data_IF_154449646718
#
_entry.id   IF_154449646718
#
_cell.length_a   1.000
_cell.length_b   1.000
_cell.length_c   1.000
_cell.angle_alpha   90.00
_cell.angle_beta   90.00
_cell.angle_gamma   90.00
#
_symmetry.space_group_name_H-M   'P 1'
#
loop_
_entity.id
_entity.type
_entity.pdbx_description
1 polymer ?
#
# COMPACT_ATOMS: atom_id res chain seq x y z
N UNK A 1 9.12 -2.56 -10.29
CA UNK A 1 7.67 -3.39 -10.71
C UNK A 1 7.19 -2.00 -11.66
N UNK A 2 7.33 -0.98 -11.38
CA UNK A 2 6.32 0.25 -12.54
C UNK A 2 6.65 -0.11 -14.11
N UNK A 3 8.25 -0.18 -13.84
CA UNK A 3 8.63 -0.33 -15.28
C UNK A 3 8.02 -1.80 -15.83
N UNK A 4 8.25 -3.00 -15.42
CA UNK A 4 7.55 -4.52 -15.77
C UNK A 4 5.88 -3.88 -15.96
N UNK A 5 5.37 -3.60 -15.65
CA UNK A 5 4.29 -3.01 -16.09
C UNK A 5 3.85 -2.15 -16.97
N UNK A 6 4.69 -0.96 -17.11
CA UNK A 6 4.71 -0.34 -18.33
C UNK A 6 3.74 0.71 -17.64
N UNK A 7 4.05 1.32 -16.30
CA UNK A 7 3.35 2.63 -15.37
C UNK A 7 4.11 3.38 -15.66
N UNK A 8 3.85 4.44 -15.77
CA UNK A 8 4.56 5.86 -15.97
C UNK A 8 4.69 6.20 -14.47
N UNK A 9 6.36 6.58 -14.37
CA UNK A 9 6.62 6.85 -12.60
C UNK A 9 8.10 8.07 -12.90
N UNK A 10 8.10 8.03 -11.94
CA UNK A 10 9.02 9.52 -11.53
C UNK A 10 9.50 8.46 -10.27
N UNK A 11 11.03 8.28 -10.14
CA UNK A 11 11.92 7.71 -9.26
C UNK A 11 12.84 8.78 -8.96
N UNK A 12 11.97 9.34 -7.57
CA UNK A 12 12.65 10.03 -6.64
C UNK A 12 13.65 9.48 -5.91
N UNK A 13 14.99 9.71 -5.58
CA UNK A 13 16.12 8.57 -4.93
C UNK A 13 16.86 9.83 -3.63
N UNK A 14 17.08 9.19 -2.81
CA UNK A 14 17.03 9.28 -1.68
C UNK A 14 18.54 8.66 -1.01
N UNK A 15 19.23 9.15 -0.23
CA UNK A 15 20.15 8.53 0.39
C UNK A 15 19.22 7.10 1.28
N UNK A 16 20.38 5.78 1.23
CA UNK A 16 19.93 4.87 1.87
C UNK A 16 19.79 5.15 3.37
N UNK A 17 20.65 5.41 3.82
CA UNK A 17 20.49 6.17 5.73
C UNK A 17 19.71 7.57 5.56
N UNK A 18 19.22 7.89 4.87
CA UNK A 18 18.58 9.38 5.00
C UNK A 18 16.96 9.34 5.00
N UNK A 19 16.19 10.55 5.31
CA UNK A 19 14.90 10.56 5.36
C UNK A 19 14.67 11.26 3.79
N UNK A 20 13.70 11.26 3.17
CA UNK A 20 12.94 11.73 1.52
C UNK A 20 13.08 12.87 2.11
N UNK A 21 13.08 13.78 1.29
CA UNK A 21 13.56 15.24 1.07
C UNK A 21 12.02 15.97 0.92
N UNK A 22 11.19 16.21 1.68
CA UNK A 22 9.76 16.63 1.60
C UNK A 22 9.70 17.81 0.24
N UNK A 23 10.36 18.97 0.09
CA UNK A 23 10.51 19.88 -0.61
C UNK A 23 10.90 19.55 -2.03
N UNK A 24 11.22 18.61 -2.15
CA UNK A 24 11.99 17.50 -3.38
C UNK A 24 10.79 16.71 -3.67
N UNK A 25 9.79 15.97 -2.72
CA UNK A 25 8.89 15.85 -2.71
C UNK A 25 7.50 16.64 -3.41
N UNK A 26 7.47 17.58 -2.68
CA UNK A 26 6.12 18.71 -3.33
C UNK A 26 6.67 19.14 -4.44
N UNK A 27 7.99 19.90 -4.88
CA UNK A 27 8.70 20.70 -5.97
C UNK A 27 8.04 19.26 -7.41
N UNK A 28 8.62 18.06 -6.93
CA UNK A 28 8.10 16.66 -8.20
C UNK A 28 6.52 17.21 -8.84
N UNK A 29 5.94 17.42 -7.32
CA UNK A 29 4.44 16.99 -7.37
C UNK A 29 3.62 18.80 -8.45
N UNK A 30 4.55 19.30 -8.13
CA UNK A 30 4.21 20.59 -8.59
C UNK A 30 4.36 20.59 -9.83
N UNK A 31 5.77 19.70 -10.41
CA UNK A 31 6.39 20.12 -11.89
C UNK A 31 5.53 18.94 -13.08
N UNK A 32 4.70 18.15 -12.30
CA UNK A 32 4.14 17.11 -12.51
C UNK A 32 3.01 16.58 -12.03
N UNK A 33 1.89 17.65 -12.97
CA UNK A 33 0.05 17.60 -11.99
C UNK A 33 -0.52 16.36 -12.88
N UNK A 34 0.27 15.93 -13.47
CA UNK A 34 -0.35 14.70 -13.87
C UNK A 34 -0.25 13.15 -13.15
N UNK A 35 0.53 13.45 -11.90
CA UNK A 35 0.89 12.46 -11.34
C UNK A 35 -0.54 11.96 -10.25
N UNK A 36 -1.11 10.92 -10.58
CA UNK A 36 -2.21 10.15 -9.70
C UNK A 36 -2.07 9.62 -8.42
N UNK A 37 -1.07 9.24 -8.14
CA UNK A 37 -0.30 8.58 -7.09
C UNK A 37 0.51 8.59 -6.46
N UNK A 38 1.03 8.71 -5.19
CA UNK A 38 2.84 8.44 -4.79
C UNK A 38 2.59 7.44 -4.05
N UNK A 39 3.33 6.53 -3.81
CA UNK A 39 4.39 5.60 -3.64
C UNK A 39 5.07 5.52 -2.55
N UNK A 40 5.30 5.32 -1.42
CA UNK A 40 6.16 5.09 -0.18
C UNK A 40 6.33 3.61 0.47
N UNK A 41 7.94 3.71 0.92
CA UNK A 41 7.60 2.13 2.04
C UNK A 41 7.89 3.33 3.23
N UNK A 42 6.50 2.55 4.41
CA UNK A 42 6.58 3.32 5.72
C UNK A 42 8.04 3.20 6.50
N UNK A 43 8.33 2.21 6.65
CA UNK A 43 9.77 1.42 7.22
C UNK A 43 10.77 0.78 5.67
N UNK A 44 12.15 1.30 5.73
CA UNK A 44 12.90 0.64 5.26
C UNK A 44 13.66 -0.43 6.13
N UNK A 45 12.87 -2.07 5.46
CA UNK A 45 13.66 -2.91 6.22
C UNK A 45 15.13 -2.77 6.56
N UNK A 46 15.86 -2.84 5.96
CA UNK A 46 17.56 -2.77 5.56
C UNK A 46 18.31 -1.99 6.39
N UNK A 47 17.30 -0.74 6.92
CA UNK A 47 18.10 0.39 7.59
C UNK A 47 16.88 0.61 9.45
N UNK A 48 16.10 -0.01 8.88
CA UNK A 48 14.87 0.55 10.18
C UNK A 48 14.48 1.96 10.01
N UNK A 49 14.94 3.13 9.28
CA UNK A 49 14.50 3.98 8.77
C UNK A 49 13.24 3.97 8.80
N UNK A 50 12.37 4.42 9.06
CA UNK A 50 11.01 5.34 9.41
C UNK A 50 10.73 6.34 8.62
N UNK A 51 10.35 6.28 7.85
CA UNK A 51 9.47 7.29 6.74
C UNK A 51 8.80 8.42 7.03
N UNK A 52 8.21 9.67 6.83
CA UNK A 52 7.19 10.87 6.94
C UNK A 52 6.02 10.27 6.43
N UNK A 53 5.40 9.10 6.05
CA UNK A 53 4.23 8.71 5.56
C UNK A 53 3.35 9.69 5.51
N UNK A 54 2.99 10.25 6.90
CA UNK A 54 2.15 11.34 6.91
C UNK A 54 2.31 12.81 6.14
N UNK A 55 3.46 13.54 5.99
CA UNK A 55 3.47 14.50 6.08
C UNK A 55 3.87 14.15 4.08
N UNK A 56 4.34 12.82 3.29
CA UNK A 56 3.82 12.50 1.92
C UNK A 56 2.53 12.69 2.01
N UNK A 57 1.76 11.91 2.39
CA UNK A 57 0.76 11.75 2.26
C UNK A 57 -0.20 13.17 2.29
N UNK A 58 0.03 14.06 3.17
CA UNK A 58 -0.29 15.31 2.98
C UNK A 58 -0.03 15.98 1.86
N UNK A 59 1.10 16.00 0.77
CA UNK A 59 1.58 16.59 0.06
C UNK A 59 0.84 15.87 -0.88
N UNK A 60 0.71 14.70 -1.45
CA UNK A 60 -0.31 13.97 -2.19
C UNK A 60 -1.55 14.11 -2.36
N UNK A 61 -2.24 14.48 -1.29
CA UNK A 61 -3.34 14.64 -0.92
C UNK A 61 -3.86 16.25 -1.76
N UNK A 62 -2.50 17.06 -1.12
CA UNK A 62 -2.45 18.74 -1.86
C UNK A 62 -2.65 18.91 -2.77
N UNK A 63 -2.13 17.63 -3.99
CA UNK A 63 -1.69 17.66 -5.50
C UNK A 63 -2.69 16.78 -5.96
N UNK A 64 -4.05 16.48 -4.87
CA UNK A 64 -4.84 15.48 -6.07
C UNK A 64 -4.43 14.26 -5.93
N UNK A 65 -3.07 13.97 -5.27
CA UNK A 65 -2.79 12.60 -6.12
C UNK A 65 -3.51 11.09 -4.66
N UNK A 66 -3.61 9.98 -5.11
CA UNK A 66 -3.68 8.85 -4.14
C UNK A 66 -1.93 8.59 -3.42
N UNK A 67 -2.43 8.51 -1.74
CA UNK A 67 -1.17 7.83 -0.79
C UNK A 67 -1.26 6.12 -1.23
N UNK A 68 -0.06 6.46 -1.56
CA UNK A 68 -0.22 4.05 -1.91
C UNK A 68 1.28 4.37 -0.29
N UNK A 69 1.03 3.66 0.50
CA UNK A 69 2.17 3.16 1.60
C UNK A 69 2.14 1.79 1.78
N UNK A 70 3.53 0.76 2.03
CA UNK A 70 3.84 -0.45 1.85
C UNK A 70 4.47 -0.25 3.09
N UNK A 71 3.54 -0.74 4.32
CA UNK A 71 3.46 -1.19 5.85
C UNK A 71 4.02 -2.15 6.13
N UNK A 72 4.51 -3.23 5.05
CA UNK A 72 4.87 -4.63 5.03
C UNK A 72 5.52 -4.78 6.59
N UNK A 73 6.33 -3.93 6.92
CA UNK A 73 7.26 -4.13 8.24
C UNK A 73 6.82 -3.35 9.30
N UNK A 74 5.71 -2.39 9.01
CA UNK A 74 4.70 -1.99 10.16
C UNK A 74 3.44 -2.15 10.54
N UNK A 75 3.04 -2.99 10.11
CA UNK A 75 1.82 -2.73 10.23
C UNK A 75 1.59 -3.51 11.40
N UNK A 76 0.92 -4.04 12.56
CA UNK A 76 0.84 -4.34 13.62
C UNK A 76 2.05 -4.34 14.75
N UNK A 77 2.84 -3.32 14.24
CA UNK A 77 4.11 -2.91 14.74
C UNK A 77 3.98 -1.70 15.62
N UNK A 78 3.46 -0.49 14.37
CA UNK A 78 3.42 0.66 14.78
C UNK A 78 2.08 1.33 14.79
N UNK A 79 1.56 2.30 15.80
CA UNK A 79 0.31 2.52 15.41
C UNK A 79 0.23 3.32 14.60
N UNK A 80 -0.58 2.78 13.82
CA UNK A 80 -1.12 3.21 12.36
C UNK A 80 -2.33 3.36 12.11
N UNK A 81 -2.90 4.27 11.84
CA UNK A 81 -4.15 4.42 11.56
C UNK A 81 -3.92 5.34 9.71
N UNK A 82 -5.06 4.89 8.62
CA UNK A 82 -4.58 5.48 7.72
C UNK A 82 -5.25 6.63 6.94
N UNK A 83 -6.03 7.17 8.14
CA UNK A 83 -7.01 8.77 8.06
C UNK A 83 -5.74 9.59 8.64
N UNK A 84 -5.18 9.16 10.09
CA UNK A 84 -3.94 10.17 10.43
C UNK A 84 -3.01 10.23 10.22
N UNK A 85 -2.28 9.17 8.91
CA UNK A 85 -1.05 9.07 8.01
C UNK A 85 -1.38 9.75 6.72
N UNK A 86 -2.73 9.96 6.38
CA UNK A 86 -3.35 10.71 4.99
C UNK A 86 -2.62 9.50 4.16
N UNK A 87 -2.92 8.22 4.55
CA UNK A 87 -2.85 7.36 3.51
C UNK A 87 -4.41 6.79 2.81
N UNK A 88 -4.23 6.84 1.67
CA UNK A 88 -5.38 5.79 0.69
C UNK A 88 -5.54 4.09 0.46
N UNK A 89 -4.17 4.20 0.01
CA UNK A 89 -4.03 2.41 0.10
C UNK A 89 -2.77 2.12 1.32
N UNK A 90 -2.81 1.13 1.35
CA UNK A 90 -1.82 0.62 2.40
C UNK A 90 -1.59 -1.52 2.35
N UNK A 91 -0.53 -1.51 1.93
CA UNK A 91 -0.36 -3.12 1.86
C UNK A 91 0.42 -3.31 2.98
N UNK A 92 0.49 -4.85 3.47
CA UNK A 92 0.86 -5.87 4.28
C UNK A 92 0.97 -7.25 4.17
N UNK A 93 1.59 -8.15 4.71
CA UNK A 93 1.66 -9.25 5.03
C UNK A 93 1.57 -10.08 6.07
N UNK A 94 1.18 -11.49 6.14
CA UNK A 94 0.96 -12.10 7.72
C UNK A 94 1.72 -12.36 8.55
N UNK A 95 2.71 -12.75 7.96
CA UNK A 95 4.20 -12.77 8.45
C UNK A 95 5.28 -11.93 9.05
N UNK A 96 4.57 -10.69 9.09
CA UNK A 96 5.26 -10.05 9.42
C UNK A 96 4.86 -9.14 10.96
N UNK A 97 4.41 -8.48 11.63
CA UNK A 97 3.96 -7.89 12.99
C UNK A 97 2.99 -8.67 13.26
N UNK A 98 1.75 -8.98 12.32
CA UNK A 98 0.95 -9.94 12.76
C UNK A 98 1.14 -11.37 13.14
N UNK A 99 2.60 -11.42 12.76
CA UNK A 99 3.28 -12.74 13.09
C UNK A 99 2.66 -14.42 12.73
N UNK A 100 1.90 -14.05 11.66
CA UNK A 100 1.27 -15.44 11.06
C UNK A 100 1.88 -15.86 10.23
N UNK A 101 1.50 -16.88 9.72
CA UNK A 101 2.30 -17.92 8.10
C UNK A 101 2.65 -17.07 6.78
N UNK A 102 3.56 -17.36 6.30
CA UNK A 102 4.08 -16.92 4.75
C UNK A 102 2.74 -17.27 4.04
N UNK A 103 2.73 -16.61 3.09
CA UNK A 103 1.81 -16.55 1.75
C UNK A 103 0.44 -16.30 1.99
N UNK A 104 0.14 -15.16 2.96
CA UNK A 104 -0.89 -14.04 2.38
C UNK A 104 -0.29 -12.70 2.97
N UNK A 105 -0.87 -11.88 1.73
CA UNK A 105 -0.97 -10.37 1.41
C UNK A 105 -2.18 -9.97 1.41
N UNK A 106 -2.48 -8.60 2.17
CA UNK A 106 -3.75 -8.17 2.28
C UNK A 106 -3.75 -6.42 2.22
N UNK A 107 -4.41 -5.76 1.58
CA UNK A 107 -4.52 -4.19 1.15
C UNK A 107 -6.21 -3.75 1.83
N UNK A 108 -5.50 -2.63 2.24
CA UNK A 108 -6.80 -1.86 2.99
C UNK A 108 -6.38 -1.07 1.86
N UNK A 109 -7.69 -0.21 1.32
CA UNK A 109 -7.75 0.68 0.63
C UNK A 109 -8.97 1.16 0.82
N UNK A 110 -9.13 2.65 0.53
CA UNK A 110 -10.73 4.05 0.74
C UNK A 110 -11.23 3.00 -0.80
N UNK A 111 -12.59 2.60 -0.31
CA UNK A 111 -13.51 2.26 -1.47
C UNK A 111 -13.99 3.13 -2.42
N UNK A 112 -13.47 4.68 -2.90
CA UNK A 112 -13.68 5.99 -3.66
C UNK A 112 -11.99 5.30 -4.22
N UNK A 113 -10.91 4.89 -4.38
CA UNK A 113 -9.87 4.50 -4.58
C UNK A 113 -10.16 3.37 -5.58
N UNK A 114 -10.78 2.05 -5.28
CA UNK A 114 -11.03 0.92 -5.75
C UNK A 114 -12.47 1.66 -7.18
N UNK A 115 -13.48 2.39 -6.80
CA UNK A 115 -14.00 2.69 -7.77
C UNK A 115 -13.13 3.48 -8.74
N UNK A 116 -12.46 4.12 -8.93
CA UNK A 116 -11.74 5.22 -9.71
C UNK A 116 -11.09 4.02 -10.32
N UNK A 117 -10.07 3.11 -9.86
CA UNK A 117 -9.47 2.33 -10.65
C UNK A 117 -9.79 1.42 -11.48
N UNK A 118 -11.14 1.46 -11.59
CA UNK A 118 -11.92 0.96 -12.79
C UNK A 118 -11.78 1.48 -14.10
N UNK A 119 -11.31 2.92 -13.87
CA UNK A 119 -11.52 3.53 -15.06
C UNK A 119 -9.97 3.34 -16.10
N UNK A 120 -9.03 2.57 -15.34
CA UNK A 120 -7.74 2.40 -15.60
C UNK A 120 -7.72 1.04 -16.31
N UNK A 121 -6.90 0.94 -17.19
CA UNK A 121 -6.54 -0.42 -17.91
C UNK A 121 -5.91 -1.94 -16.84
N UNK A 122 -6.70 -3.12 -17.07
CA UNK A 122 -6.43 -3.75 -16.43
C UNK A 122 -4.93 -4.54 -16.58
N UNK A 123 -3.93 -4.71 -15.85
CA UNK A 123 -2.30 -4.26 -16.26
C UNK A 123 -2.29 -6.04 -15.88
N UNK A 124 -2.55 -6.58 -14.92
CA UNK A 124 -2.45 -8.08 -14.08
C UNK A 124 -3.71 -8.17 -13.76
N UNK A 125 -4.17 -10.04 -14.26
CA UNK A 125 -5.41 -10.52 -13.86
C UNK A 125 -5.16 -10.92 -12.29
N UNK A 126 -3.99 -11.81 -12.28
CA UNK A 126 -4.25 -11.99 -11.04
C UNK A 126 -4.01 -11.59 -9.63
N UNK A 127 -3.22 -10.35 -9.75
CA UNK A 127 -3.33 -9.33 -8.17
C UNK A 127 -4.54 -7.99 -8.79
N UNK A 128 -5.38 -7.54 -9.52
CA UNK A 128 -6.57 -6.60 -9.61
C UNK A 128 -7.24 -7.30 -8.36
N UNK A 129 -7.12 -5.97 -8.29
CA UNK A 129 -8.19 -6.01 -6.18
C UNK A 129 -9.34 -5.14 -6.45
N UNK A 130 -9.29 -4.77 -8.18
CA UNK A 130 -10.82 -4.60 -7.76
C UNK A 130 -11.79 -5.40 -8.32
N UNK A 131 -11.25 -6.66 -9.03
CA UNK A 131 -12.13 -7.67 -9.20
C UNK A 131 -12.03 -8.51 -8.26
N UNK A 132 -11.22 -8.46 -7.54
CA UNK A 132 -10.71 -9.05 -6.01
C UNK A 132 -11.73 -8.55 -5.05
N UNK A 133 -11.92 -7.20 -4.79
CA UNK A 133 -12.64 -6.55 -4.42
C UNK A 133 -14.30 -7.01 -4.46
N UNK A 134 -14.70 -7.36 -5.79
CA UNK A 134 -15.78 -7.10 -6.38
C UNK A 134 -16.26 -8.20 -6.37
N UNK A 135 -15.49 -9.35 -6.31
CA UNK A 135 -15.75 -11.28 -6.54
C UNK A 135 -16.07 -11.12 -4.37
N UNK A 136 -15.28 -10.76 -3.90
CA UNK A 136 -15.86 -10.57 -1.88
C UNK A 136 -16.97 -10.18 -1.98
N UNK A 137 -17.89 -8.54 -2.59
CA UNK A 137 -19.03 -8.04 -2.33
C UNK A 137 -19.70 -9.35 -2.88
N UNK A 138 -19.47 -10.07 -4.05
CA UNK A 138 -20.57 -10.92 -4.68
C UNK A 138 -20.75 -12.29 -4.38
N UNK A 139 -19.61 -12.77 -3.83
CA UNK A 139 -19.97 -14.02 -3.33
C UNK A 139 -19.03 -14.30 -1.83
N UNK A 140 -18.58 -13.63 -1.34
CA UNK A 140 -18.10 -13.66 0.08
C UNK A 140 -16.58 -14.82 -0.39
N UNK A 141 -16.25 -14.85 -1.57
CA UNK A 141 -14.74 -15.71 -1.82
C UNK A 141 -13.87 -15.13 -2.28
N UNK A 142 -12.55 -15.48 -2.14
CA UNK A 142 -11.46 -15.30 -2.87
C UNK A 142 -11.32 -15.59 -4.48
N UNK A 143 -10.92 -14.92 -5.41
CA UNK A 143 -11.26 -15.20 -6.84
C UNK A 143 -10.62 -16.23 -6.97
N UNK A 144 -9.34 -16.70 -6.40
CA UNK A 144 -8.80 -18.16 -6.45
C UNK A 144 -8.51 -19.13 -5.65
N UNK A 145 -8.14 -20.08 -5.82
CA UNK A 145 -7.82 -20.78 -4.52
C UNK A 145 -7.13 -20.28 -3.17
N UNK A 146 -7.98 -20.40 -2.22
CA UNK A 146 -7.65 -19.77 -0.70
C UNK A 146 -6.32 -20.63 -0.22
N UNK A 147 -5.90 -19.74 0.21
CA UNK A 147 -4.96 -20.90 1.08
C UNK A 147 -4.80 -20.93 2.24
N UNK A 148 -5.98 -21.86 2.84
CA UNK A 148 -6.57 -21.83 3.57
C UNK A 148 -5.91 -21.81 5.32
N UNK A 149 -4.67 -22.65 4.85
CA UNK A 149 -4.07 -22.78 6.00
C UNK A 149 -3.58 -21.50 6.73
N UNK A 150 -3.07 -20.70 5.74
CA UNK A 150 -2.45 -19.52 5.86
C UNK A 150 -3.61 -18.42 6.62
N UNK A 151 -4.90 -18.53 5.61
CA UNK A 151 -5.93 -17.94 6.20
C UNK A 151 -6.07 -17.78 8.14
N UNK A 152 -6.36 -19.09 8.24
CA UNK A 152 -6.47 -19.83 9.55
C UNK A 152 -5.60 -19.52 10.64
N UNK A 153 -4.19 -19.73 10.34
CA UNK A 153 -3.16 -19.04 10.94
C UNK A 153 -2.88 -17.59 11.59
N UNK A 154 -3.40 -16.53 10.16
CA UNK A 154 -3.57 -15.32 10.65
C UNK A 154 -4.95 -15.07 11.04
N UNK A 155 -5.51 -15.83 11.33
CA UNK A 155 -7.16 -15.20 12.30
C UNK A 155 -6.43 -15.91 13.37
N UNK A 156 -5.66 -16.64 13.66
CA UNK A 156 -5.28 -17.07 14.95
C UNK A 156 -4.30 -15.77 15.64
N UNK A 157 -3.30 -15.61 14.61
CA UNK A 157 -2.47 -14.29 14.83
C UNK A 157 -3.40 -13.32 15.56
N UNK A 158 -4.30 -12.63 14.42
CA UNK A 158 -4.82 -11.72 14.77
C UNK A 158 -6.02 -11.26 16.34
N UNK A 159 -6.49 -12.75 16.46
CA UNK A 159 -7.04 -12.97 17.35
C UNK A 159 -6.34 -13.22 19.55
N UNK A 160 -4.87 -13.27 18.50
CA UNK A 160 -3.78 -13.41 19.96
C UNK A 160 -2.76 -11.90 20.13
N UNK A 161 -3.56 -11.38 19.26
CA UNK A 161 -2.62 -9.57 18.84
C UNK A 161 -4.12 -8.85 19.63
N UNK A 162 -5.36 -8.66 19.74
CA UNK A 162 -6.32 -8.48 19.68
C UNK A 162 -6.68 -8.81 20.83
#
# INVERSE_FOLDING_TARGET
>A
MARAYSVPHIDLKFPIDGLPDLAEVERTLVENPDITAVYTTHQETGTGILNPVREIGALAHAHGAVMIADTISTYAMIPFSVDEMNVDVCMSSAQKGIQGMTGLSFVLAKKSVLAAAKAYPVRSYYTNLVMQYEGFEQTGEMRFTPPVQTVYAAKRALAEYF
#
